data_IF_147253913484
#
_entry.id   IF_147253913484
#
_cell.length_a   1.000
_cell.length_b   1.000
_cell.length_c   1.000
_cell.angle_alpha   90.00
_cell.angle_beta   90.00
_cell.angle_gamma   90.00
#
_symmetry.space_group_name_H-M   'P 1'
#
loop_
_entity.id
_entity.type
_entity.pdbx_description
1 polymer ?
#
# COMPACT_ATOMS: atom_id res chain seq x y z
N UNK A 1 -5.04 -9.11 -5.86
CA UNK A 1 -4.51 -7.97 -5.45
C UNK A 1 -3.50 -7.05 -6.53
N UNK A 2 -2.98 -6.03 -6.31
CA UNK A 2 -2.59 -5.46 -7.27
C UNK A 2 -0.94 -5.72 -6.78
N UNK A 3 0.28 -6.26 -7.55
CA UNK A 3 0.94 -7.05 -7.22
C UNK A 3 2.09 -5.84 -7.62
N UNK A 4 1.86 -4.85 -8.24
CA UNK A 4 2.61 -3.68 -8.17
C UNK A 4 2.73 -2.82 -6.78
N UNK A 5 2.16 -2.59 -6.31
CA UNK A 5 1.40 -1.61 -5.24
C UNK A 5 1.98 -2.74 -3.65
N UNK A 6 1.80 -4.60 -3.90
CA UNK A 6 2.10 -4.75 -2.64
C UNK A 6 4.02 -4.96 -2.55
N UNK A 7 4.56 -5.14 -3.77
CA UNK A 7 5.97 -4.90 -4.03
C UNK A 7 6.56 -3.61 -3.91
N UNK A 8 5.95 -2.70 -4.16
CA UNK A 8 6.28 -1.20 -3.65
C UNK A 8 6.16 -0.76 -2.30
N UNK A 9 4.96 -1.64 -1.82
CA UNK A 9 4.49 -1.48 0.23
C UNK A 9 5.86 -2.40 0.64
N UNK A 10 5.82 -3.90 0.24
CA UNK A 10 7.10 -4.50 0.50
C UNK A 10 8.64 -4.11 1.03
N UNK A 11 8.84 -3.32 -0.39
CA UNK A 11 10.21 -2.25 -0.18
C UNK A 11 9.96 -0.95 0.68
N UNK A 12 9.19 -0.71 0.39
CA UNK A 12 9.01 0.86 0.99
C UNK A 12 9.37 0.40 2.77
N UNK A 13 8.20 -0.52 3.28
CA UNK A 13 8.58 -1.39 4.75
C UNK A 13 9.72 -1.44 5.18
N UNK A 14 10.33 -2.82 4.21
CA UNK A 14 12.02 -3.44 4.51
C UNK A 14 12.86 -1.97 4.73
N UNK A 15 13.20 -0.79 3.54
CA UNK A 15 13.22 0.47 3.79
C UNK A 15 13.18 1.07 5.44
N UNK A 16 12.19 0.89 5.90
CA UNK A 16 11.86 1.69 7.14
C UNK A 16 12.22 0.80 8.00
N UNK A 17 12.23 -0.64 8.21
CA UNK A 17 12.91 -1.41 9.05
C UNK A 17 14.47 -1.30 8.92
N UNK A 18 15.28 -0.85 7.79
CA UNK A 18 16.38 -0.79 7.72
C UNK A 18 16.85 0.12 8.78
N UNK A 19 16.05 1.13 8.21
CA UNK A 19 16.82 2.72 8.86
C UNK A 19 16.19 3.10 10.08
N UNK A 20 15.38 1.69 10.80
CA UNK A 20 14.99 1.75 12.30
C UNK A 20 13.62 2.47 13.07
N UNK A 21 12.75 3.14 11.87
CA UNK A 21 11.65 3.75 12.38
C UNK A 21 10.68 2.91 12.48
N UNK A 22 10.82 1.30 11.59
CA UNK A 22 10.06 0.45 11.95
C UNK A 22 11.22 -0.56 12.86
N UNK A 23 10.19 -1.61 13.80
CA UNK A 23 11.05 -2.77 14.23
C UNK A 23 11.25 -3.74 13.11
N UNK A 24 12.13 -4.16 13.31
CA UNK A 24 12.57 -5.34 12.46
C UNK A 24 11.45 -6.56 11.99
N UNK A 25 11.21 -6.98 13.10
CA UNK A 25 10.11 -8.46 13.59
C UNK A 25 8.66 -7.67 13.29
N UNK A 26 8.48 -6.21 13.07
CA UNK A 26 6.92 -6.01 12.57
C UNK A 26 6.70 -6.50 11.50
N UNK A 27 5.25 -6.32 11.12
CA UNK A 27 4.19 -8.00 10.37
C UNK A 27 3.31 -7.00 10.49
N UNK A 28 3.43 -6.80 8.34
CA UNK A 28 2.36 -6.13 8.04
C UNK A 28 0.89 -7.12 7.64
N UNK A 29 -0.20 -6.50 8.79
CA UNK A 29 -1.34 -7.13 8.70
C UNK A 29 -2.38 -5.86 8.25
N UNK A 30 -1.88 -4.62 7.07
CA UNK A 30 -2.90 -4.09 6.68
C UNK A 30 -3.51 -4.96 5.36
N UNK A 31 -4.41 -3.66 5.42
CA UNK A 31 -5.10 -4.30 3.87
C UNK A 31 -5.24 -3.27 2.69
N UNK A 32 -5.24 -4.17 1.78
CA UNK A 32 -4.73 -3.31 0.62
C UNK A 32 -6.02 -3.64 -0.55
N UNK A 33 -7.16 -2.86 -0.17
CA UNK A 33 -8.32 -2.88 -1.34
C UNK A 33 -9.03 -1.84 -2.58
N UNK A 34 -9.74 -1.94 -3.06
CA UNK A 34 -10.37 -2.04 -4.22
C UNK A 34 -10.83 -0.32 -3.70
N UNK A 35 -11.18 0.72 -3.93
CA UNK A 35 -11.91 1.76 -3.68
C UNK A 35 -12.99 1.50 -4.43
N UNK A 36 -14.23 2.33 -4.05
CA UNK A 36 -15.55 2.07 -5.18
C UNK A 36 -15.80 3.84 -5.36
N UNK A 37 -14.52 4.69 -4.68
CA UNK A 37 -14.50 5.75 -4.65
C UNK A 37 -13.64 6.24 -5.48
N UNK A 38 -13.58 6.91 -6.93
CA UNK A 38 -12.58 7.05 -7.80
C UNK A 38 -11.90 8.32 -7.24
N UNK A 39 -12.39 9.18 -6.43
CA UNK A 39 -11.48 10.19 -5.57
C UNK A 39 -10.18 9.91 -4.63
N UNK A 40 -10.94 9.05 -4.50
CA UNK A 40 -9.50 7.79 -3.52
C UNK A 40 -8.65 6.89 -4.27
N UNK A 41 -8.70 7.11 -5.70
CA UNK A 41 -7.59 6.18 -6.23
C UNK A 41 -8.13 4.99 -6.40
N UNK A 42 -7.95 3.77 -6.82
CA UNK A 42 -8.21 3.01 -7.45
C UNK A 42 -7.67 1.51 -6.23
N UNK A 43 -6.57 2.01 -5.51
CA UNK A 43 -6.94 0.99 -4.36
C UNK A 43 -6.27 2.25 -3.40
N UNK A 44 -6.60 1.36 -2.07
CA UNK A 44 -6.40 2.14 -0.63
C UNK A 44 -5.89 1.17 0.41
N UNK A 45 -4.64 1.82 1.11
CA UNK A 45 -4.28 0.57 2.30
C UNK A 45 -4.04 1.76 3.50
N UNK A 46 -4.23 0.75 4.29
CA UNK A 46 -4.10 1.37 6.14
C UNK A 46 -3.15 1.02 6.93
N UNK A 47 -2.04 0.97 5.86
CA UNK A 47 -0.59 0.01 6.34
C UNK A 47 0.24 1.28 7.39
N UNK A 48 -0.36 2.65 7.14
CA UNK A 48 0.22 3.72 7.98
C UNK A 48 -0.58 3.56 9.53
N UNK A 49 -1.43 3.89 9.42
CA UNK A 49 -2.44 3.14 10.59
C UNK A 49 -1.73 2.43 11.46
N UNK A 50 -1.65 1.24 11.13
CA UNK A 50 -1.29 -0.28 11.95
C UNK A 50 0.29 -0.20 11.96
N UNK A 51 1.44 0.45 11.21
CA UNK A 51 2.67 0.65 11.89
C UNK A 51 3.10 1.53 12.30
N UNK A 52 1.97 2.55 12.91
CA UNK A 52 2.56 3.90 13.44
C UNK A 52 2.49 3.15 15.22
N UNK A 53 1.59 2.46 15.60
CA UNK A 53 1.83 2.43 17.11
C UNK A 53 3.43 1.71 17.07
N UNK A 54 4.04 1.17 16.06
CA UNK A 54 5.28 0.31 16.62
C UNK A 54 6.59 1.17 16.12
N UNK A 55 6.05 1.83 15.31
CA UNK A 55 6.70 3.33 14.91
C UNK A 55 6.60 4.59 16.00
N UNK A 56 5.85 4.75 17.12
CA UNK A 56 5.95 5.65 17.93
C UNK A 56 5.43 6.84 17.67
N UNK A 57 4.86 6.72 16.06
CA UNK A 57 4.68 8.13 15.56
C UNK A 57 3.22 8.20 15.24
N UNK A 58 2.90 9.75 14.66
CA UNK A 58 1.64 9.64 14.34
C UNK A 58 1.23 9.09 12.76
N UNK A 59 0.19 8.25 12.69
CA UNK A 59 -0.13 7.73 11.60
C UNK A 59 -0.01 8.65 10.04
N UNK A 60 -0.26 9.34 10.30
CA UNK A 60 0.07 10.34 8.93
C UNK A 60 1.55 10.97 8.71
N UNK A 61 2.15 11.61 9.53
CA UNK A 61 3.62 11.69 9.23
C UNK A 61 4.55 10.23 9.11
N UNK A 62 3.73 8.68 9.40
CA UNK A 62 4.07 7.68 9.32
C UNK A 62 3.91 7.23 7.58
N UNK A 63 2.51 7.94 7.08
CA UNK A 63 2.06 7.69 5.70
C UNK A 63 2.98 8.40 4.84
N UNK A 64 3.22 9.17 5.53
CA UNK A 64 4.31 10.56 4.49
C UNK A 64 5.73 9.38 4.67
N UNK A 65 6.18 9.37 5.12
CA UNK A 65 7.44 8.37 5.38
C UNK A 65 7.26 7.25 4.11
N UNK A 66 6.58 6.61 4.65
CA UNK A 66 5.98 5.27 3.54
C UNK A 66 5.93 5.84 2.38
N UNK A 67 5.19 6.82 1.57
CA UNK A 67 4.99 7.02 0.36
C UNK A 67 6.37 7.77 -0.01
N UNK A 68 6.88 8.59 0.90
CA UNK A 68 8.40 8.89 0.68
C UNK A 68 9.36 7.65 -0.06
N UNK A 69 9.11 6.47 0.96
CA UNK A 69 10.30 5.25 0.54
C UNK A 69 10.06 4.36 -0.32
N UNK A 70 8.38 4.80 -1.28
CA UNK A 70 8.14 3.81 -2.23
C UNK A 70 9.19 4.08 -3.45
N UNK A 71 9.35 2.73 -4.03
CA UNK A 71 9.95 3.08 -5.10
C UNK A 71 9.28 3.65 -6.59
N UNK A 72 9.71 4.25 -7.37
CA UNK A 72 9.09 4.50 -8.48
C UNK A 72 8.45 3.43 -9.32
N UNK A 73 7.56 3.22 -9.68
CA UNK A 73 6.88 2.11 -10.56
C UNK A 73 6.14 2.72 -11.66
N UNK A 74 6.05 1.93 -12.76
CA UNK A 74 5.52 2.54 -13.80
C UNK A 74 3.83 2.28 -14.20
N UNK A 75 3.46 1.40 -13.48
CA UNK A 75 2.46 1.23 -12.89
C UNK A 75 1.57 1.69 -11.97
N UNK A 76 2.27 3.05 -11.06
CA UNK A 76 1.92 3.60 -10.38
C UNK A 76 1.68 4.97 -10.75
N UNK A 77 0.60 5.65 -11.38
CA UNK A 77 0.67 7.69 -11.66
C UNK A 77 1.32 8.26 -10.54
N UNK A 78 0.16 7.89 -9.43
CA UNK A 78 0.31 8.82 -7.89
C UNK A 78 0.11 8.19 -7.06
N UNK A 79 0.46 8.68 -5.86
CA UNK A 79 0.02 8.05 -4.19
C UNK A 79 -0.59 9.45 -3.78
N UNK A 80 -1.54 9.59 -3.22
CA UNK A 80 -2.18 10.48 -2.20
C UNK A 80 -2.08 10.14 -0.62
N UNK A 81 -2.32 10.99 0.45
CA UNK A 81 -2.14 10.10 1.53
C UNK A 81 -4.01 11.51 2.03
N UNK A 82 -5.02 10.29 2.09
CA UNK A 82 -6.09 11.11 2.81
C UNK A 82 -6.04 10.60 4.64
N UNK A 83 -6.89 12.16 5.08
CA UNK A 83 -7.88 11.40 6.62
C UNK A 83 -6.13 11.41 7.41
N UNK A 84 -6.22 10.31 8.56
CA UNK A 84 -5.59 10.12 9.43
C UNK A 84 -4.50 9.43 8.98
N UNK A 85 -3.98 9.62 7.60
CA UNK A 85 -3.05 8.20 7.04
C UNK A 85 -3.36 6.84 6.22
N UNK A 86 -4.60 7.05 5.66
CA UNK A 86 -4.87 6.37 4.33
C UNK A 86 -3.65 6.72 3.17
N UNK A 87 -3.17 5.79 2.45
CA UNK A 87 -2.73 5.54 1.20
C UNK A 87 -3.35 5.28 0.13
N UNK A 88 -3.69 6.36 -0.60
CA UNK A 88 -4.29 5.88 -2.09
C UNK A 88 -3.45 6.23 -3.23
N UNK A 89 -3.88 5.06 -4.08
CA UNK A 89 -2.85 4.97 -4.86
C UNK A 89 -4.02 4.57 -6.13
N UNK A 90 -3.48 5.81 -7.71
CA UNK A 90 -3.89 6.04 -8.64
C UNK A 90 -2.96 5.10 -9.70
N UNK A 91 -3.06 4.46 -10.46
CA UNK A 91 -2.85 3.60 -11.70
C UNK A 91 -2.83 4.46 -12.62
N UNK A 92 -1.89 3.97 -13.71
CA UNK A 92 -1.88 4.08 -15.08
C UNK A 92 -3.35 3.70 -15.77
N UNK A 93 -3.90 4.82 -16.78
CA UNK A 93 -5.49 3.88 -17.32
C UNK A 93 -4.98 2.60 -17.93
N UNK A 94 -3.80 2.08 -18.57
CA UNK A 94 -3.60 0.82 -19.55
C UNK A 94 -3.89 -0.28 -18.76
N UNK A 95 -3.80 0.07 -17.26
CA UNK A 95 -3.83 -1.69 -16.66
C UNK A 95 -5.56 -1.79 -15.77
N UNK A 96 -6.50 -0.70 -16.12
CA UNK A 96 -7.62 -1.30 -15.94
C UNK A 96 -8.53 -2.63 -16.19
N UNK A 97 -7.77 -3.57 -16.80
CA UNK A 97 -8.31 -4.90 -17.09
C UNK A 97 -7.57 -5.80 -16.16
N UNK A 98 -6.84 -5.78 -15.09
CA UNK A 98 -5.74 -6.75 -14.93
C UNK A 98 -6.40 -7.51 -14.05
N UNK A 99 -7.71 -7.63 -13.30
CA UNK A 99 -8.65 -8.46 -12.69
C UNK A 99 -9.81 -9.50 -13.72
N UNK A 100 -9.64 -10.39 -14.28
CA UNK A 100 -10.34 -11.68 -14.69
C UNK A 100 -9.92 -12.82 -14.24
N UNK A 101 -8.31 -13.02 -14.27
CA UNK A 101 -7.77 -14.46 -13.78
C UNK A 101 -7.36 -14.92 -12.85
N UNK A 102 -8.24 -14.66 -11.54
CA UNK A 102 -7.69 -15.51 -10.68
C UNK A 102 -9.11 -15.81 -9.28
N UNK A 103 -10.23 -16.18 -9.82
CA UNK A 103 -11.20 -16.66 -9.43
C UNK A 103 -11.30 -18.47 -10.26
N UNK A 104 -10.60 -18.98 -10.81
CA UNK A 104 -10.23 -20.00 -11.37
C UNK A 104 -9.71 -21.40 -10.72
N UNK A 105 -9.32 -21.11 -9.39
CA UNK A 105 -8.85 -21.94 -8.42
C UNK A 105 -9.17 -22.08 -6.91
N UNK A 106 -10.18 -22.60 -6.58
CA UNK A 106 -10.44 -22.67 -5.57
C UNK A 106 -12.11 -23.25 -5.47
N UNK A 107 -12.70 -23.75 -6.15
CA UNK A 107 -13.36 -24.34 -6.20
C UNK A 107 -13.08 -26.08 -7.38
N UNK A 108 -12.35 -26.84 -6.37
CA UNK A 108 -12.55 -28.24 -6.58
C UNK A 108 -11.25 -29.04 -5.57
N UNK A 109 -11.45 -29.00 -4.58
CA UNK A 109 -11.18 -30.30 -3.73
C UNK A 109 -12.13 -30.58 -2.31
#
# INVERSE_FOLDING_TARGET
>A
MNPAIQSALEIAITQLKTDGTLPADWQDKSSLSRTKDRNHGDFASNIAMLAAKAAGAKPRDLAEKIVGALPVHDDILKVEIAGPGFINFFLNDDQRFAILDQIATDADL
#
